data_IF_567938804801
#
_entry.id   IF_567938804801
#
_cell.length_a   1.000
_cell.length_b   1.000
_cell.length_c   1.000
_cell.angle_alpha   90.00
_cell.angle_beta   90.00
_cell.angle_gamma   90.00
#
_symmetry.space_group_name_H-M   'P 1'
#
loop_
_entity.id
_entity.type
_entity.pdbx_description
1 polymer ?
#
# COMPACT_ATOMS: atom_id res chain seq x y z
N UNK A 1 -2.23 -11.69 -4.84
CA UNK A 1 -1.75 -10.66 -4.61
C UNK A 1 -2.43 -9.68 -5.58
N UNK A 2 -2.63 -8.51 -4.97
CA UNK A 2 -2.98 -7.34 -5.54
C UNK A 2 -1.97 -6.22 -5.53
N UNK A 3 -1.40 -5.54 -6.49
CA UNK A 3 -1.16 -4.25 -7.03
C UNK A 3 -1.40 -3.48 -7.13
N UNK A 4 -1.43 -2.02 -6.37
CA UNK A 4 -2.15 -1.24 -7.03
C UNK A 4 -1.03 0.47 -7.15
N UNK A 5 -0.31 0.93 -8.42
CA UNK A 5 0.39 2.28 -8.66
C UNK A 5 -0.61 3.62 -8.41
N UNK A 6 -1.68 3.63 -8.76
CA UNK A 6 -2.30 4.96 -8.64
C UNK A 6 -3.48 5.03 -8.08
N UNK A 7 -4.60 5.51 -7.41
CA UNK A 7 -5.64 5.94 -7.23
C UNK A 7 -6.55 7.49 -7.84
N UNK A 8 -7.57 7.37 -8.48
CA UNK A 8 -8.13 8.10 -9.01
C UNK A 8 -9.73 8.73 -8.07
N UNK A 9 -9.22 9.75 -7.71
CA UNK A 9 -10.65 10.24 -7.12
C UNK A 9 -12.14 11.00 -7.59
N UNK A 10 -12.52 11.17 -6.85
CA UNK A 10 -14.46 11.53 -7.77
C UNK A 10 -13.78 12.77 -8.03
N UNK A 11 -13.63 13.67 -7.80
CA UNK A 11 -13.18 14.50 -8.15
C UNK A 11 -12.22 14.83 -9.54
N UNK A 12 -11.58 13.78 -10.05
CA UNK A 12 -10.65 13.37 -10.91
C UNK A 12 -9.07 13.70 -10.48
N UNK A 13 -8.92 13.98 -9.46
CA UNK A 13 -7.24 14.14 -8.72
C UNK A 13 -7.11 12.47 -8.93
N UNK A 14 -5.78 12.58 -9.47
CA UNK A 14 -4.96 11.18 -9.40
C UNK A 14 -4.09 11.63 -8.59
N UNK A 15 -3.67 10.01 -7.61
CA UNK A 15 -3.12 10.23 -6.68
C UNK A 15 -1.86 8.46 -7.30
N UNK A 16 -0.74 8.86 -7.41
CA UNK A 16 0.60 8.16 -7.62
C UNK A 16 0.92 7.71 -6.81
N UNK A 17 1.45 6.41 -6.39
CA UNK A 17 2.46 5.61 -5.24
C UNK A 17 3.61 5.76 -5.32
N UNK A 18 4.48 6.09 -4.74
CA UNK A 18 5.44 6.50 -4.61
C UNK A 18 6.86 7.13 -3.30
N UNK A 19 7.95 7.35 -3.39
CA UNK A 19 8.73 7.40 -2.13
C UNK A 19 8.67 8.24 -1.83
N UNK A 20 7.99 9.33 -2.09
CA UNK A 20 8.35 10.88 -1.63
C UNK A 20 6.91 11.58 -2.50
N UNK A 21 5.84 11.25 -2.65
CA UNK A 21 4.35 12.06 -2.68
C UNK A 21 4.20 13.08 -1.60
N UNK A 22 3.22 14.12 -2.92
CA UNK A 22 3.13 15.30 -2.01
C UNK A 22 2.49 14.84 -0.34
N UNK A 23 2.39 15.88 0.72
CA UNK A 23 2.04 15.50 2.07
C UNK A 23 0.37 15.01 2.41
N UNK A 24 -0.27 15.25 1.52
CA UNK A 24 -1.89 15.45 1.49
C UNK A 24 -1.63 13.34 1.27
N UNK A 25 -1.07 13.16 -0.14
CA UNK A 25 -0.82 12.09 -0.86
C UNK A 25 -0.79 11.16 -0.04
N UNK A 26 0.27 10.87 0.92
CA UNK A 26 1.62 10.42 1.37
C UNK A 26 0.78 10.06 3.00
N UNK A 27 0.05 10.94 3.74
CA UNK A 27 -1.23 10.48 4.77
C UNK A 27 -2.30 9.51 4.09
N UNK A 28 -3.18 9.82 2.75
CA UNK A 28 -3.73 8.70 2.22
C UNK A 28 -3.56 7.75 1.75
N UNK A 29 -1.88 7.61 1.12
CA UNK A 29 -1.51 6.15 0.66
C UNK A 29 -1.32 5.29 2.32
N UNK A 30 -0.91 6.41 3.37
CA UNK A 30 -0.11 5.41 5.04
C UNK A 30 -1.43 5.11 5.35
N UNK A 31 -3.13 6.05 5.32
CA UNK A 31 -4.10 5.18 5.35
C UNK A 31 -4.60 4.02 4.78
N UNK A 32 -4.09 3.71 3.52
CA UNK A 32 -5.10 2.74 3.02
C UNK A 32 -4.22 1.64 3.73
N UNK A 33 -2.82 1.29 3.26
CA UNK A 33 -2.13 0.79 3.63
C UNK A 33 -2.39 0.05 5.44
N UNK A 34 -2.45 1.34 6.68
CA UNK A 34 -2.38 0.59 7.66
C UNK A 34 -3.86 0.08 7.90
N UNK A 35 -5.29 0.55 7.03
CA UNK A 35 -6.54 -0.42 6.88
C UNK A 35 -6.00 -1.43 6.23
N UNK A 36 -5.46 -2.02 5.29
CA UNK A 36 -4.98 -3.44 4.40
C UNK A 36 -4.19 -4.13 5.38
N UNK A 37 -3.83 -3.44 6.82
CA UNK A 37 -3.49 -4.66 7.59
C UNK A 37 -4.23 -5.12 8.29
N UNK A 38 -4.49 -6.40 8.21
CA UNK A 38 -5.42 -7.40 8.85
C UNK A 38 -6.27 -8.58 7.99
N UNK A 39 -7.02 -7.60 7.18
CA UNK A 39 -7.21 -8.31 5.86
C UNK A 39 -6.58 -9.28 5.40
N UNK A 40 -5.50 -8.14 4.58
CA UNK A 40 -4.41 -8.84 4.64
C UNK A 40 -3.32 -9.24 5.06
N UNK A 41 -2.89 -10.52 4.70
CA UNK A 41 -1.59 -10.83 5.39
C UNK A 41 -0.14 -10.46 5.04
N UNK A 42 -0.25 -9.79 4.16
CA UNK A 42 1.15 -9.36 3.72
C UNK A 42 0.70 -7.80 2.69
N UNK A 43 1.41 -6.56 3.42
CA UNK A 43 1.29 -5.29 3.30
C UNK A 43 2.24 -4.58 2.57
N UNK A 44 2.74 -4.23 1.27
CA UNK A 44 3.91 -3.62 1.42
C UNK A 44 3.60 -2.25 0.50
N UNK A 45 4.60 -1.46 0.08
CA UNK A 45 4.60 -0.04 -0.23
C UNK A 45 5.70 0.62 -0.43
N UNK A 46 5.36 1.86 -1.06
CA UNK A 46 7.03 2.47 -0.92
C UNK A 46 7.82 2.74 0.67
N UNK A 47 8.81 2.67 0.75
CA UNK A 47 9.95 2.31 2.12
C UNK A 47 10.12 0.55 2.69
N UNK A 48 8.99 -0.45 2.27
CA UNK A 48 9.18 -1.44 2.55
C UNK A 48 10.63 -2.58 2.03
N UNK A 49 10.93 -2.00 0.48
CA UNK A 49 11.96 -2.59 -0.09
C UNK A 49 12.01 -2.13 -1.78
N UNK A 50 13.00 -2.21 -2.51
CA UNK A 50 12.72 -1.44 -3.60
C UNK A 50 12.20 -2.41 -4.53
N UNK A 51 11.47 -2.88 -4.68
CA UNK A 51 10.19 -3.86 -6.08
C UNK A 51 9.44 -3.08 -5.60
N UNK A 52 8.75 -2.74 -3.98
CA UNK A 52 7.36 -1.77 -4.01
C UNK A 52 7.60 -0.67 -3.70
N UNK A 53 8.75 0.25 -4.35
CA UNK A 53 8.45 1.27 -4.12
C UNK A 53 7.89 2.25 -5.39
N UNK A 54 6.78 1.83 -6.00
CA UNK A 54 6.20 2.53 -6.73
C UNK A 54 4.37 1.82 -6.80
N UNK A 55 4.44 0.95 -6.25
CA UNK A 55 2.73 0.29 -5.90
C UNK A 55 2.74 -0.16 -4.56
N UNK A 56 1.80 -0.18 -4.22
CA UNK A 56 0.78 -1.18 -2.78
C UNK A 56 0.64 -2.22 -3.08
N UNK A 57 1.18 -3.52 -2.53
CA UNK A 57 1.18 -4.80 -3.06
C UNK A 57 0.32 -4.78 -1.76
N UNK A 58 -1.04 -6.00 -1.86
CA UNK A 58 -1.57 -6.27 -0.72
C UNK A 58 -1.94 -7.90 -1.41
N UNK A 59 -1.65 -8.78 -0.40
CA UNK A 59 -2.03 -10.40 -0.11
C UNK A 59 -2.69 -10.60 0.20
N UNK A 60 -3.65 -11.84 0.51
CA UNK A 60 -3.90 -13.00 1.28
C UNK A 60 -3.17 -13.81 1.81
N UNK A 61 -2.18 -14.34 0.81
CA UNK A 61 -1.86 -15.80 0.68
C UNK A 61 -1.28 -15.81 2.83
N UNK A 62 -1.80 -17.14 3.40
CA UNK A 62 -1.22 -17.48 4.33
C UNK A 62 0.31 -16.98 5.00
N UNK A 63 0.33 -16.26 6.20
CA UNK A 63 1.37 -16.48 6.83
C UNK A 63 1.78 -17.56 7.35
N UNK A 64 3.19 -18.11 7.96
CA UNK A 64 3.42 -19.30 8.57
C UNK A 64 3.00 -18.59 10.67
N UNK A 65 1.94 -19.29 10.86
CA UNK A 65 1.34 -18.78 12.20
C UNK A 65 0.25 -17.90 12.58
N UNK A 66 -0.38 -17.45 10.87
CA UNK A 66 -1.22 -17.35 11.08
C UNK A 66 -0.96 -15.62 11.18
N UNK A 67 0.39 -15.28 11.43
CA UNK A 67 0.59 -13.60 10.95
C UNK A 67 0.11 -12.61 9.96
N UNK A 68 0.37 -11.25 10.18
CA UNK A 68 0.43 -10.38 9.00
C UNK A 68 1.71 -9.61 9.21
N UNK A 69 2.76 -9.43 8.08
CA UNK A 69 3.24 -8.09 7.81
C UNK A 69 3.00 -7.48 7.18
N UNK A 70 3.33 -5.91 7.76
CA UNK A 70 2.96 -4.87 7.16
C UNK A 70 3.86 -3.99 7.42
N UNK A 71 4.52 -3.08 6.15
CA UNK A 71 5.68 -2.23 5.85
C UNK A 71 5.53 -1.46 5.37
#
# INVERSE_FOLDING_TARGET
>A
ALDIASFTLSDGNEIDVGPTPPEKDAKFLDAVRKAACGPFKTVLGPGSDADHSLHLHFDLEPRRNGGTFCQ
#
